data_IF_426866175977
#
_entry.id   IF_426866175977
#
_cell.length_a   1.000
_cell.length_b   1.000
_cell.length_c   1.000
_cell.angle_alpha   90.00
_cell.angle_beta   90.00
_cell.angle_gamma   90.00
#
_symmetry.space_group_name_H-M   'P 1'
#
loop_
_entity.id
_entity.type
_entity.pdbx_description
1 polymer ?
#
# COMPACT_ATOMS: atom_id res chain seq x y z
N UNK A 1 -3.81 65.55 10.00
CA UNK A 1 -5.38 65.39 10.14
C UNK A 1 -4.75 64.08 11.34
N UNK A 2 -5.41 64.16 12.71
CA UNK A 2 -4.95 63.01 13.62
C UNK A 2 -5.93 61.82 13.34
N UNK A 3 -5.26 60.68 13.14
CA UNK A 3 -5.93 59.27 13.34
C UNK A 3 -6.75 59.11 14.29
N UNK A 4 -8.35 58.83 14.58
CA UNK A 4 -8.70 58.95 15.19
C UNK A 4 -8.52 57.30 15.98
N UNK A 5 -8.11 56.56 15.50
CA UNK A 5 -8.03 55.16 16.32
C UNK A 5 -6.39 54.77 17.24
N UNK A 6 -5.95 55.91 17.19
CA UNK A 6 -4.57 56.28 18.11
C UNK A 6 -4.80 55.88 19.70
N UNK A 7 -5.49 56.11 20.53
CA UNK A 7 -5.57 56.08 21.26
C UNK A 7 -6.22 54.80 22.15
N UNK A 8 -6.33 53.85 21.17
CA UNK A 8 -6.47 52.45 22.13
C UNK A 8 -5.51 51.86 22.04
N UNK A 9 -5.70 50.85 23.18
CA UNK A 9 -4.31 49.90 23.66
C UNK A 9 -3.85 49.17 22.63
N UNK A 10 -4.99 48.27 21.79
CA UNK A 10 -4.68 47.37 20.34
C UNK A 10 -3.93 48.32 19.57
N UNK A 11 -3.96 49.59 19.11
CA UNK A 11 -3.38 50.35 18.25
C UNK A 11 -2.05 50.49 18.27
N UNK A 12 -1.53 50.75 19.46
CA UNK A 12 -0.41 50.61 20.13
C UNK A 12 0.33 49.47 19.91
N UNK A 13 -0.36 48.46 20.07
CA UNK A 13 0.19 47.03 19.96
C UNK A 13 0.42 46.77 18.32
N UNK A 14 -0.50 46.99 17.30
CA UNK A 14 -0.58 46.78 15.82
C UNK A 14 0.46 47.82 15.11
N UNK A 15 0.95 49.35 15.69
CA UNK A 15 1.66 49.87 15.29
C UNK A 15 3.55 49.65 16.11
N UNK A 16 3.46 48.23 16.41
CA UNK A 16 4.71 48.00 16.59
C UNK A 16 5.04 47.41 15.53
N UNK A 17 6.65 47.29 15.11
CA UNK A 17 7.55 46.93 14.30
C UNK A 17 7.38 45.64 14.35
N UNK A 18 7.39 44.76 15.62
CA UNK A 18 7.81 43.20 16.19
C UNK A 18 6.70 42.57 16.23
N UNK A 19 5.50 43.57 15.93
CA UNK A 19 4.86 42.52 15.89
C UNK A 19 4.18 41.98 14.06
N UNK A 20 4.47 42.81 13.67
CA UNK A 20 4.50 42.65 11.63
C UNK A 20 5.93 41.57 11.59
N UNK A 21 6.97 41.51 12.27
CA UNK A 21 8.00 40.79 11.99
C UNK A 21 7.63 39.43 12.85
N UNK A 22 6.76 38.97 14.16
CA UNK A 22 7.02 38.45 14.54
C UNK A 22 5.38 37.17 13.46
N UNK A 23 4.63 38.17 12.85
CA UNK A 23 2.85 38.07 12.20
C UNK A 23 3.35 37.56 10.82
N UNK A 24 4.79 38.10 10.10
CA UNK A 24 5.46 37.72 9.06
C UNK A 24 5.97 35.69 9.21
N UNK A 25 6.69 36.06 10.76
CA UNK A 25 6.84 35.12 11.05
C UNK A 25 6.17 33.90 11.23
N UNK A 26 5.26 34.06 11.95
CA UNK A 26 4.09 33.03 12.48
C UNK A 26 3.58 32.82 11.02
N UNK A 27 3.38 33.73 10.04
CA UNK A 27 2.73 33.41 8.79
C UNK A 27 3.33 32.32 7.90
N UNK A 28 4.82 32.40 7.88
CA UNK A 28 6.00 31.71 7.04
C UNK A 28 6.04 30.44 8.08
N UNK A 29 5.72 30.50 9.26
CA UNK A 29 5.92 29.19 10.37
C UNK A 29 4.39 28.25 9.87
N UNK A 30 3.73 28.56 9.08
CA UNK A 30 2.21 27.79 8.90
C UNK A 30 2.07 27.47 7.55
N UNK A 31 2.24 28.62 6.43
CA UNK A 31 2.79 28.53 4.91
C UNK A 31 4.07 28.06 4.80
N UNK A 32 5.07 28.14 5.21
CA UNK A 32 6.27 27.56 4.16
C UNK A 32 6.37 26.45 5.18
N UNK A 33 6.39 26.27 6.50
CA UNK A 33 6.98 25.28 7.37
C UNK A 33 5.79 24.10 7.10
N UNK A 34 6.49 22.93 7.37
CA UNK A 34 6.23 21.69 7.00
C UNK A 34 4.59 21.11 7.84
N UNK A 35 3.65 21.76 8.55
CA UNK A 35 2.61 21.25 9.50
C UNK A 35 1.41 20.95 8.65
N UNK A 36 1.65 20.47 7.38
CA UNK A 36 0.78 19.80 6.13
C UNK A 36 -0.12 18.93 6.80
N UNK A 37 -1.33 19.26 7.22
CA UNK A 37 -2.02 18.44 7.41
C UNK A 37 -2.08 17.13 6.40
N UNK A 38 -2.26 17.84 5.67
CA UNK A 38 -2.65 17.10 4.26
C UNK A 38 -0.81 15.83 3.99
N UNK A 39 0.39 15.94 4.47
CA UNK A 39 1.15 14.93 4.54
C UNK A 39 0.77 13.99 5.75
N UNK A 40 0.31 14.31 7.13
CA UNK A 40 -0.34 13.54 7.48
C UNK A 40 -1.38 12.46 6.57
N UNK A 41 -1.80 12.68 5.69
CA UNK A 41 -2.65 12.14 5.45
C UNK A 41 -2.01 11.48 4.36
N UNK A 42 -1.27 11.77 3.84
CA UNK A 42 -0.16 11.08 2.76
C UNK A 42 0.48 10.16 3.34
N UNK A 43 0.96 10.08 4.12
CA UNK A 43 1.61 9.51 5.52
C UNK A 43 0.75 7.76 6.50
N UNK A 44 -0.21 8.81 6.34
CA UNK A 44 -1.43 7.48 6.92
C UNK A 44 -1.81 6.75 5.52
N UNK A 45 -2.19 6.91 4.68
CA UNK A 45 -2.58 6.48 3.59
C UNK A 45 -1.28 5.40 3.04
N UNK A 46 0.33 5.21 3.34
CA UNK A 46 1.27 4.60 3.21
C UNK A 46 1.36 4.02 3.83
N UNK A 47 1.14 4.10 5.37
CA UNK A 47 0.76 3.14 6.61
C UNK A 47 -0.26 1.82 6.34
N UNK A 48 -1.48 2.59 5.92
CA UNK A 48 -2.48 1.85 5.50
C UNK A 48 -2.34 1.04 4.09
N UNK A 49 -1.36 1.10 2.99
CA UNK A 49 -0.98 0.46 1.89
C UNK A 49 0.34 -0.56 2.10
N UNK A 50 1.06 -0.15 3.79
CA UNK A 50 1.60 -1.58 3.74
C UNK A 50 1.41 -2.13 4.64
N UNK A 51 0.66 -2.22 5.33
CA UNK A 51 -0.20 -2.59 6.27
C UNK A 51 -0.88 -3.77 5.45
N UNK A 52 -1.59 -3.55 4.87
CA UNK A 52 -2.34 -4.33 3.58
C UNK A 52 -1.36 -5.25 2.63
N UNK A 53 -0.22 -4.76 2.24
CA UNK A 53 0.40 -5.51 1.59
C UNK A 53 1.06 -6.61 2.97
N UNK A 54 1.48 -6.17 3.75
CA UNK A 54 2.30 -7.37 4.99
C UNK A 54 1.03 -8.01 5.17
N UNK A 55 -0.14 -7.84 4.93
CA UNK A 55 -1.36 -8.79 5.82
C UNK A 55 -1.32 -9.95 4.53
N UNK A 56 -1.62 -9.47 3.31
CA UNK A 56 -1.39 -10.23 2.23
C UNK A 56 -0.31 -11.20 1.88
N UNK A 57 0.76 -10.61 2.07
CA UNK A 57 1.87 -11.86 1.87
C UNK A 57 1.80 -12.54 3.22
N UNK A 58 1.53 -12.28 4.25
CA UNK A 58 2.04 -13.27 5.29
C UNK A 58 0.48 -14.09 5.48
N UNK A 59 -0.97 -13.84 4.83
CA UNK A 59 -1.35 -14.93 3.87
C UNK A 59 -1.03 -15.67 3.33
N UNK A 60 -0.28 -15.51 2.22
CA UNK A 60 0.12 -16.13 0.93
C UNK A 60 1.20 -17.22 1.87
N UNK A 61 2.16 -16.69 2.28
CA UNK A 61 3.17 -17.41 3.28
C UNK A 61 2.61 -18.63 3.84
N UNK A 62 1.03 -18.20 4.58
CA UNK A 62 0.70 -19.47 5.52
C UNK A 62 0.19 -20.69 4.43
N UNK A 63 -0.66 -20.15 3.52
CA UNK A 63 -1.11 -21.08 2.23
C UNK A 63 0.09 -21.66 1.55
N UNK A 64 1.66 -21.29 1.51
CA UNK A 64 2.47 -21.87 0.56
C UNK A 64 3.01 -22.56 1.57
N UNK A 65 3.31 -22.03 2.81
CA UNK A 65 3.73 -23.31 4.36
C UNK A 65 2.22 -24.71 4.02
N UNK A 66 0.97 -24.51 3.82
CA UNK A 66 0.16 -25.74 4.20
C UNK A 66 0.34 -26.18 2.30
N UNK A 67 0.87 -25.96 1.66
CA UNK A 67 0.66 -26.28 0.00
C UNK A 67 2.48 -27.43 0.46
N UNK A 68 3.51 -26.75 0.55
CA UNK A 68 4.82 -27.55 0.68
C UNK A 68 4.31 -28.74 1.63
N UNK A 69 4.03 -28.52 3.02
CA UNK A 69 3.39 -29.59 3.94
C UNK A 69 2.72 -30.84 3.06
N UNK A 70 2.17 -30.44 2.40
CA UNK A 70 1.19 -31.33 1.11
C UNK A 70 1.77 -32.25 0.39
N UNK A 71 2.87 -31.33 -0.64
CA UNK A 71 3.98 -31.71 -1.08
C UNK A 71 5.31 -32.55 -0.27
N UNK A 72 5.23 -32.51 0.96
CA UNK A 72 6.14 -33.92 1.76
C UNK A 72 5.52 -34.87 1.58
N UNK A 73 4.46 -35.27 1.30
CA UNK A 73 3.94 -36.52 0.86
C UNK A 73 3.90 -37.17 -0.36
N UNK A 74 4.96 -38.05 -0.35
CA UNK A 74 5.34 -38.51 -2.10
C UNK A 74 3.92 -38.85 -2.65
N UNK A 75 2.97 -39.16 -2.23
CA UNK A 75 1.58 -39.29 -3.22
C UNK A 75 1.18 -37.88 -3.68
N UNK A 76 0.65 -36.90 -2.61
CA UNK A 76 0.55 -35.83 -3.28
C UNK A 76 1.68 -34.44 -4.30
N UNK A 77 2.96 -35.40 -4.23
CA UNK A 77 4.00 -34.80 -5.46
C UNK A 77 3.78 -35.81 -6.42
N UNK A 78 3.53 -36.95 -6.64
CA UNK A 78 3.08 -37.22 -7.79
C UNK A 78 1.71 -37.26 -8.65
N UNK A 79 0.59 -36.93 -7.49
CA UNK A 79 -0.46 -36.33 -8.16
C UNK A 79 -0.17 -34.79 -8.73
N UNK A 80 0.44 -34.39 -7.57
CA UNK A 80 0.39 -32.86 -8.53
C UNK A 80 1.76 -32.34 -9.72
N UNK A 81 2.71 -33.52 -9.99
CA UNK A 81 3.10 -34.01 -10.81
C UNK A 81 3.07 -34.31 -12.27
N UNK A 82 1.52 -35.43 -12.34
CA UNK A 82 0.73 -36.18 -13.14
C UNK A 82 -0.52 -35.18 -13.53
N UNK A 83 -1.01 -34.10 -12.42
CA UNK A 83 -1.96 -33.37 -13.20
C UNK A 83 -1.36 -31.89 -13.84
N UNK A 84 -0.24 -31.63 -13.44
CA UNK A 84 0.13 -30.15 -13.69
C UNK A 84 1.25 -30.39 -15.10
N UNK A 85 2.18 -31.21 -15.14
CA UNK A 85 3.39 -31.37 -16.00
C UNK A 85 2.95 -32.68 -16.70
N UNK A 86 2.18 -33.41 -16.29
CA UNK A 86 2.41 -34.64 -17.22
C UNK A 86 3.20 -35.87 -16.85
N UNK A 87 3.76 -35.35 -16.09
CA UNK A 87 5.18 -36.39 -15.97
C UNK A 87 4.47 -37.97 -15.41
N UNK A 88 5.33 -39.07 -16.48
CA UNK A 88 5.29 -40.37 -16.32
C UNK A 88 6.76 -40.92 -15.91
N UNK A 89 6.64 -42.01 -15.51
CA UNK A 89 7.38 -43.15 -14.92
C UNK A 89 8.17 -43.97 -16.35
N UNK A 90 9.14 -44.27 -16.60
CA UNK A 90 9.64 -44.88 -17.67
C UNK A 90 8.98 -46.28 -18.00
N UNK A 91 8.26 -47.15 -16.97
CA UNK A 91 7.68 -48.07 -17.18
C UNK A 91 6.20 -48.39 -17.57
N UNK A 92 5.44 -46.57 -17.44
CA UNK A 92 3.76 -46.55 -17.77
C UNK A 92 4.32 -45.52 -19.19
N UNK A 93 2.67 -45.87 -19.81
CA UNK A 93 2.67 -45.10 -20.33
C UNK A 93 0.95 -43.98 -20.20
N UNK A 94 1.16 -42.73 -20.86
CA UNK A 94 -0.38 -42.36 -20.24
C UNK A 94 -0.87 -41.35 -21.63
N UNK A 95 -1.99 -41.89 -21.77
CA UNK A 95 -3.22 -41.89 -22.69
C UNK A 95 -4.10 -39.83 -21.65
N UNK A 96 -3.94 -39.41 -23.35
CA UNK A 96 -4.83 -38.01 -22.59
C UNK A 96 -5.72 -38.72 -23.77
N UNK A 97 -7.00 -38.41 -23.11
CA UNK A 97 -8.44 -38.91 -24.12
C UNK A 97 -8.97 -37.29 -23.93
N UNK A 98 -9.31 -37.04 -25.18
CA UNK A 98 -9.91 -35.46 -26.07
C UNK A 98 -11.10 -36.30 -26.48
N UNK A 99 -12.22 -35.63 -26.18
CA UNK A 99 -13.33 -35.27 -26.78
C UNK A 99 -14.03 -34.45 -27.74
N UNK A 100 -14.25 -34.88 -29.21
CA UNK A 100 -14.45 -33.83 -30.12
C UNK A 100 -15.74 -33.22 -29.50
N UNK A 101 -15.10 -32.00 -29.20
CA UNK A 101 -16.03 -30.73 -28.36
C UNK A 101 -15.59 -30.44 -27.24
N UNK A 102 -14.24 -30.54 -26.62
CA UNK A 102 -13.56 -30.45 -25.62
C UNK A 102 -12.81 -29.08 -25.74
N UNK A 103 -12.24 -29.20 -26.72
CA UNK A 103 -11.15 -28.20 -28.26
C UNK A 103 -11.14 -26.86 -27.79
N UNK A 104 -10.92 -25.98 -26.98
CA UNK A 104 -11.50 -24.57 -27.12
C UNK A 104 -10.66 -23.88 -28.44
N UNK A 105 -11.42 -23.55 -29.47
CA UNK A 105 -10.85 -22.92 -30.17
C UNK A 105 -9.99 -22.01 -30.03
N UNK A 106 -8.49 -22.32 -30.45
CA UNK A 106 -7.08 -21.57 -30.62
C UNK A 106 -7.47 -20.59 -31.36
N UNK A 107 -7.76 -19.27 -31.16
CA UNK A 107 -7.37 -17.80 -31.87
C UNK A 107 -6.14 -17.83 -32.36
#
# INVERSE_FOLDING_TARGET
>A
MTNPYKDKSWFKFLSNKYVWVLLFFCSWMIFLDNYSYFDHRILDQQIEDLEDNAAYYKEEIKKDQKNIKQLKNSEQIEKYAREKYYMKKDSEDIYIIEFEGDTIEKN
#
